data_IF_644101445267
#
_entry.id   IF_644101445267
#
_cell.length_a   1.000
_cell.length_b   1.000
_cell.length_c   1.000
_cell.angle_alpha   90.00
_cell.angle_beta   90.00
_cell.angle_gamma   90.00
#
_symmetry.space_group_name_H-M   'P 1'
#
loop_
_entity.id
_entity.type
_entity.pdbx_description
1 polymer ?
#
# COMPACT_ATOMS: atom_id res chain seq x y z
N UNK A 1 17.16 -6.77 2.26
CA UNK A 1 17.90 -5.52 1.52
C UNK A 1 16.73 -4.53 1.52
N UNK A 2 17.12 -3.64 1.44
CA UNK A 2 16.37 -2.16 1.18
C UNK A 2 16.48 -1.84 -0.02
N UNK A 3 15.20 -1.95 -0.76
CA UNK A 3 14.99 -1.82 -1.66
C UNK A 3 14.27 -0.53 -2.43
N UNK A 4 14.43 -0.24 -3.76
CA UNK A 4 13.58 1.54 -4.42
C UNK A 4 12.65 0.81 -4.32
N UNK A 5 11.30 1.14 -4.28
CA UNK A 5 10.26 0.90 -4.87
C UNK A 5 9.76 1.55 -6.43
N UNK A 6 10.55 2.28 -7.11
CA UNK A 6 10.21 2.45 -8.38
C UNK A 6 10.90 1.24 -9.54
N UNK A 7 12.04 0.78 -8.77
CA UNK A 7 12.23 -0.32 -9.91
C UNK A 7 11.11 -1.47 -9.45
N UNK A 8 10.40 -2.01 -8.38
CA UNK A 8 9.90 -3.60 -8.14
C UNK A 8 8.28 -2.55 -8.61
N UNK A 9 8.06 -1.45 -8.49
CA UNK A 9 6.88 -0.96 -9.14
C UNK A 9 6.74 -1.30 -10.35
N UNK A 10 7.96 -0.47 -11.16
CA UNK A 10 7.86 -0.76 -12.38
C UNK A 10 7.65 -2.01 -13.41
N UNK A 11 8.50 -3.07 -12.06
CA UNK A 11 8.50 -4.31 -13.09
C UNK A 11 7.63 -5.02 -12.81
N UNK A 12 6.79 -4.42 -11.92
CA UNK A 12 4.86 -5.37 -11.47
C UNK A 12 4.33 -4.80 -12.41
N UNK A 13 4.46 -3.42 -13.03
CA UNK A 13 3.90 -3.32 -14.24
C UNK A 13 3.77 -3.84 -15.77
N UNK A 14 5.34 -3.71 -15.91
CA UNK A 14 5.91 -4.59 -16.84
C UNK A 14 5.46 -5.79 -17.32
N UNK A 15 5.18 -6.83 -15.94
CA UNK A 15 5.47 -7.98 -15.90
C UNK A 15 4.20 -8.54 -15.42
N UNK A 16 2.77 -8.04 -15.72
CA UNK A 16 1.25 -7.79 -15.23
C UNK A 16 1.28 -8.48 -13.80
N UNK A 17 2.13 -8.28 -12.68
CA UNK A 17 1.76 -8.28 -11.32
C UNK A 17 1.83 -7.56 -10.30
N UNK A 18 1.68 -7.34 -9.21
CA UNK A 18 1.52 -6.35 -8.00
C UNK A 18 2.48 -6.67 -7.19
N UNK A 19 2.94 -5.94 -6.84
CA UNK A 19 4.04 -5.77 -5.36
C UNK A 19 3.01 -5.73 -4.34
N UNK A 20 2.80 -6.24 -3.04
CA UNK A 20 2.02 -6.49 -2.21
C UNK A 20 2.75 -5.20 -1.10
N UNK A 21 1.90 -3.93 -0.92
CA UNK A 21 2.09 -3.13 0.06
C UNK A 21 1.18 -3.75 1.51
N UNK A 22 2.09 -4.24 2.53
CA UNK A 22 1.39 -4.48 3.30
C UNK A 22 1.17 -3.44 4.87
N UNK A 23 0.16 -2.80 5.50
CA UNK A 23 0.34 -2.14 6.36
C UNK A 23 0.37 -2.78 7.84
N UNK A 24 1.75 -2.18 8.89
CA UNK A 24 1.92 -2.55 10.37
C UNK A 24 2.56 -1.89 10.70
N UNK A 25 1.98 -2.02 12.46
CA UNK A 25 1.96 -1.46 13.06
C UNK A 25 2.68 -2.33 14.72
N UNK A 26 2.90 -3.75 14.67
CA UNK A 26 3.03 -4.23 15.92
C UNK A 26 4.39 -5.72 15.64
N UNK A 27 4.59 -6.09 16.52
CA UNK A 27 6.04 -7.20 16.09
C UNK A 27 5.16 -8.32 15.06
N UNK A 28 3.87 -8.87 15.79
CA UNK A 28 3.68 -9.96 15.14
C UNK A 28 3.14 -9.86 13.64
N UNK A 29 2.62 -8.77 13.38
CA UNK A 29 2.48 -8.34 11.82
C UNK A 29 3.46 -8.18 11.12
N UNK A 30 4.86 -6.99 11.77
CA UNK A 30 6.06 -7.20 10.62
C UNK A 30 6.84 -8.52 10.45
N UNK A 31 6.80 -9.56 11.38
CA UNK A 31 7.91 -10.76 11.51
C UNK A 31 6.63 -12.00 10.78
N UNK A 32 5.25 -12.05 10.74
CA UNK A 32 4.42 -11.98 9.91
C UNK A 32 4.64 -12.39 8.01
N UNK A 33 4.36 -10.65 8.20
CA UNK A 33 4.49 -10.05 6.14
C UNK A 33 5.84 -10.90 5.59
N UNK A 34 7.41 -10.07 6.42
CA UNK A 34 8.60 -10.80 6.51
C UNK A 34 8.63 -12.40 5.96
N UNK A 35 7.73 -13.12 7.12
CA UNK A 35 8.47 -14.45 6.82
C UNK A 35 7.57 -14.89 5.76
N UNK A 36 6.16 -14.61 5.47
CA UNK A 36 5.58 -14.64 4.34
C UNK A 36 6.36 -14.46 2.83
N UNK A 37 7.53 -13.19 3.06
CA UNK A 37 8.13 -12.75 1.63
C UNK A 37 9.28 -13.81 1.65
N UNK A 38 9.96 -14.15 2.56
CA UNK A 38 11.36 -15.08 2.87
C UNK A 38 10.71 -16.42 2.05
N UNK A 39 9.37 -17.42 2.91
CA UNK A 39 9.48 -18.44 2.07
C UNK A 39 8.58 -18.27 0.85
N UNK A 40 8.46 -17.41 0.28
CA UNK A 40 7.84 -17.29 -0.82
C UNK A 40 8.68 -16.43 -2.10
N UNK A 41 10.27 -15.86 -1.85
CA UNK A 41 10.90 -15.19 -2.32
C UNK A 41 10.50 -14.18 -3.07
N UNK A 42 9.55 -13.67 -2.36
CA UNK A 42 9.15 -11.93 -2.90
C UNK A 42 9.16 -10.79 -2.63
N UNK A 43 9.61 -9.84 -3.62
CA UNK A 43 9.78 -8.51 -2.98
C UNK A 43 8.64 -7.47 -2.06
N UNK A 44 8.62 -7.40 -1.14
CA UNK A 44 7.62 -6.67 -0.61
C UNK A 44 7.28 -4.88 0.12
N UNK A 45 6.51 -4.21 0.18
CA UNK A 45 6.57 -3.41 0.91
C UNK A 45 5.88 -3.12 2.11
N UNK A 46 6.93 -3.09 3.00
CA UNK A 46 6.18 -3.12 4.62
C UNK A 46 5.77 -1.44 4.75
N UNK A 47 4.58 -1.29 5.31
CA UNK A 47 4.37 0.24 5.42
C UNK A 47 3.63 0.74 6.64
N UNK A 48 4.09 1.68 7.13
CA UNK A 48 3.32 2.59 8.39
C UNK A 48 2.59 3.60 8.11
N UNK A 49 1.09 4.33 8.85
CA UNK A 49 0.43 5.11 8.00
C UNK A 49 -0.04 5.68 9.13
N UNK A 50 -0.50 7.26 8.74
CA UNK A 50 -1.28 8.21 9.67
C UNK A 50 -2.24 7.34 10.70
N UNK A 51 -2.81 6.54 10.20
CA UNK A 51 -3.94 6.05 10.76
C UNK A 51 -3.18 5.45 12.15
N UNK A 52 -2.10 4.47 12.18
CA UNK A 52 -1.60 3.98 13.51
C UNK A 52 -0.63 4.68 14.51
N UNK A 53 -0.88 5.77 14.12
CA UNK A 53 0.14 7.03 15.01
C UNK A 53 -0.16 6.40 16.54
N UNK A 54 -1.96 6.27 16.69
CA UNK A 54 -2.80 6.31 17.91
C UNK A 54 -2.40 4.92 18.64
N UNK A 55 -1.82 3.31 17.84
CA UNK A 55 -1.45 2.22 18.32
C UNK A 55 0.20 2.36 18.60
N UNK A 56 0.88 2.85 17.68
CA UNK A 56 2.45 2.89 18.21
C UNK A 56 3.08 3.90 17.76
N UNK A 57 3.84 4.11 18.58
CA UNK A 57 4.86 4.85 18.65
C UNK A 57 5.82 4.94 17.18
N UNK A 58 5.46 5.60 15.97
CA UNK A 58 6.12 5.45 14.72
C UNK A 58 8.11 5.48 14.83
N UNK A 59 8.39 6.32 15.45
CA UNK A 59 9.56 6.74 15.64
C UNK A 59 10.29 5.77 16.02
N UNK A 60 9.80 4.88 17.71
CA UNK A 60 10.09 3.99 17.85
C UNK A 60 10.50 2.62 17.17
N UNK A 61 8.99 2.35 16.49
CA UNK A 61 8.85 0.96 15.79
C UNK A 61 9.76 1.45 14.52
N UNK A 62 10.15 2.40 13.69
CA UNK A 62 10.75 2.48 12.31
C UNK A 62 11.98 2.16 12.56
N UNK A 63 12.80 1.75 13.46
CA UNK A 63 13.84 1.08 13.54
C UNK A 63 14.25 -0.63 13.88
N UNK A 64 12.57 -1.00 14.01
CA UNK A 64 12.71 -2.69 13.67
C UNK A 64 12.36 -2.74 12.65
N UNK A 65 11.44 -2.31 11.74
CA UNK A 65 11.10 -2.38 10.65
C UNK A 65 12.22 -2.02 9.56
N UNK A 66 13.70 -1.16 10.19
CA UNK A 66 14.60 -1.47 9.19
C UNK A 66 15.80 -2.36 9.37
N UNK A 67 15.81 -2.14 10.77
CA UNK A 67 16.24 -3.41 11.08
C UNK A 67 16.33 -4.88 10.12
N UNK A 68 14.79 -5.23 10.28
CA UNK A 68 14.08 -6.43 9.88
C UNK A 68 14.22 -6.38 8.39
N UNK A 69 14.30 -5.28 7.34
CA UNK A 69 14.68 -5.31 6.19
C UNK A 69 16.00 -5.21 5.79
N UNK A 70 16.68 -5.04 6.65
CA UNK A 70 18.50 -5.22 6.19
C UNK A 70 18.94 -6.49 6.33
N UNK A 71 18.23 -6.77 7.25
CA UNK A 71 18.52 -8.87 7.78
C UNK A 71 18.07 -9.15 6.56
N UNK A 72 16.65 -9.35 6.08
CA UNK A 72 15.78 -9.88 5.15
C UNK A 72 16.63 -10.21 3.57
N UNK A 73 16.62 -11.66 3.19
CA UNK A 73 17.29 -12.33 1.90
C UNK A 73 16.50 -12.11 0.96
N UNK A 74 14.91 -11.11 0.87
CA UNK A 74 14.74 -10.55 -0.15
C UNK A 74 14.23 -9.25 -0.37
N UNK A 75 14.16 -8.88 -1.34
CA UNK A 75 13.89 -6.96 -1.29
C UNK A 75 12.80 -6.31 -0.19
N UNK A 76 12.87 -5.56 0.32
CA UNK A 76 11.99 -4.97 1.19
C UNK A 76 11.66 -3.23 0.95
N UNK A 77 10.90 -2.91 0.86
CA UNK A 77 10.78 -1.56 0.88
C UNK A 77 9.79 -0.86 2.15
N UNK A 78 10.21 0.61 2.69
CA UNK A 78 10.19 1.15 4.03
C UNK A 78 8.75 1.99 3.51
N UNK A 79 7.82 2.21 3.48
CA UNK A 79 6.76 2.99 2.92
C UNK A 79 6.01 3.99 4.06
N UNK A 80 6.10 4.96 3.62
CA UNK A 80 4.65 6.15 4.70
C UNK A 80 3.22 5.87 3.72
N UNK A 81 2.18 5.79 4.55
CA UNK A 81 0.90 5.55 3.51
C UNK A 81 0.35 6.43 4.51
N UNK A 82 -0.14 7.74 3.26
CA UNK A 82 -1.12 8.57 3.51
C UNK A 82 -0.47 9.21 4.43
N UNK A 83 0.66 10.23 4.26
CA UNK A 83 1.14 11.16 4.59
C UNK A 83 -0.16 12.37 4.32
N UNK A 84 -0.86 13.09 5.70
CA UNK A 84 -1.79 13.94 5.24
C UNK A 84 -1.22 15.47 5.48
N UNK A 85 0.21 15.57 5.90
CA UNK A 85 1.04 17.46 5.51
C UNK A 85 2.47 16.48 5.82
N UNK A 86 3.16 18.07 5.75
CA UNK A 86 4.35 18.06 5.24
C UNK A 86 5.60 17.83 6.46
N UNK A 87 5.01 18.23 8.11
CA UNK A 87 5.86 17.70 8.62
C UNK A 87 5.51 15.82 8.98
N UNK A 88 4.74 15.70 8.74
CA UNK A 88 4.17 13.73 9.20
C UNK A 88 5.44 13.30 8.00
N UNK A 89 5.60 13.73 6.48
CA UNK A 89 6.17 13.45 5.72
C UNK A 89 8.01 13.21 6.16
N UNK A 90 8.05 14.27 6.66
CA UNK A 90 9.67 15.08 6.71
C UNK A 90 9.78 13.50 8.08
N UNK A 91 9.19 13.69 8.86
CA UNK A 91 9.59 12.83 10.32
C UNK A 91 9.39 11.28 9.73
N UNK A 92 8.78 10.92 8.67
CA UNK A 92 8.81 9.82 7.85
C UNK A 92 10.01 9.26 7.10
N UNK A 93 10.58 10.15 7.15
CA UNK A 93 11.91 9.99 5.79
C UNK A 93 13.46 9.97 6.60
N UNK A 94 13.17 11.06 7.98
CA UNK A 94 13.84 11.41 9.25
C UNK A 94 14.13 9.88 10.04
N UNK A 95 13.27 9.20 9.93
CA UNK A 95 12.91 7.38 10.64
C UNK A 95 12.75 6.57 9.42
N UNK A 96 13.42 6.75 8.81
CA UNK A 96 14.10 5.52 7.82
C UNK A 96 13.06 4.72 6.98
N UNK A 97 12.12 5.67 6.39
CA UNK A 97 11.02 5.46 5.43
C UNK A 97 11.36 5.75 4.34
N UNK A 98 12.06 5.14 3.16
CA UNK A 98 12.83 5.27 1.68
C UNK A 98 11.57 5.45 0.74
N UNK A 99 10.43 5.52 1.21
CA UNK A 99 9.58 5.68 -0.03
C UNK A 99 8.29 6.15 1.10
N UNK A 100 7.72 7.54 0.04
CA UNK A 100 6.14 8.10 0.98
C UNK A 100 5.35 8.36 0.10
N UNK A 101 4.01 8.05 0.40
CA UNK A 101 3.17 8.85 -0.11
C UNK A 101 2.72 9.86 0.62
N UNK A 102 2.12 10.90 -0.27
CA UNK A 102 1.40 12.58 -0.12
C UNK A 102 0.27 12.35 -0.31
N UNK A 103 -0.78 11.93 0.57
CA UNK A 103 -2.06 12.16 0.46
C UNK A 103 -2.93 13.20 0.30
N UNK A 104 -3.11 14.26 -0.83
CA UNK A 104 -3.52 15.64 -0.95
C UNK A 104 -5.33 15.33 -1.54
N UNK A 105 -5.17 13.91 -1.62
CA UNK A 105 -6.32 13.90 -2.59
C UNK A 105 -7.75 14.88 -2.42
N UNK A 106 -7.95 14.79 -0.87
CA UNK A 106 -9.25 16.15 -0.29
C UNK A 106 -9.06 16.95 -0.50
N UNK A 107 -7.70 17.99 -1.21
CA UNK A 107 -8.08 19.25 -1.66
C UNK A 107 -8.46 19.37 -3.84
N UNK A 108 -8.81 20.52 -3.86
CA UNK A 108 -8.81 20.61 -5.14
C UNK A 108 -7.71 20.52 -5.59
N UNK A 109 -8.19 19.96 -7.33
CA UNK A 109 -7.13 19.88 -8.22
C UNK A 109 -5.40 20.17 -7.91
N UNK A 110 -5.61 22.16 -7.91
CA UNK A 110 -4.45 22.96 -8.29
C UNK A 110 -3.82 22.98 -7.25
N UNK A 111 -4.29 22.84 -5.86
CA UNK A 111 -3.86 22.18 -4.47
C UNK A 111 -2.98 20.95 -4.55
N UNK A 112 -3.78 20.39 -4.75
CA UNK A 112 -3.57 19.02 -4.51
C UNK A 112 -2.03 18.83 -5.72
N UNK A 113 -1.84 18.98 -7.06
CA UNK A 113 -0.65 19.40 -7.52
C UNK A 113 0.27 19.77 -7.28
N UNK A 114 -0.25 20.78 -6.23
CA UNK A 114 1.15 22.22 -6.05
C UNK A 114 1.79 21.41 -4.44
N UNK A 115 1.04 20.87 -3.75
CA UNK A 115 1.29 19.90 -2.86
C UNK A 115 1.99 18.91 -3.07
N UNK A 116 1.54 17.99 -4.13
CA UNK A 116 2.78 16.63 -4.48
C UNK A 116 4.00 17.35 -5.35
N UNK A 117 3.58 18.23 -6.50
CA UNK A 117 4.91 18.77 -6.70
C UNK A 117 5.47 19.57 -5.98
N UNK A 118 5.58 19.87 -4.59
CA UNK A 118 6.45 20.30 -3.72
C UNK A 118 6.92 19.10 -2.82
N UNK A 119 6.51 17.83 -2.47
CA UNK A 119 6.63 16.74 -2.09
C UNK A 119 7.91 16.40 -2.68
N UNK A 120 7.42 16.20 -4.08
CA UNK A 120 8.27 16.11 -5.33
C UNK A 120 9.24 16.08 -5.19
N UNK A 121 9.57 17.63 -5.67
CA UNK A 121 10.75 18.20 -5.71
C UNK A 121 11.77 18.53 -4.30
N UNK A 122 10.78 18.25 -3.72
CA UNK A 122 11.81 18.09 -2.51
C UNK A 122 12.54 16.78 -2.27
N UNK A 123 11.76 15.70 -2.08
CA UNK A 123 12.35 14.07 -1.33
C UNK A 123 12.69 13.74 -3.26
N UNK A 124 12.41 14.14 -3.82
CA UNK A 124 13.62 13.73 -5.23
C UNK A 124 15.34 13.92 -5.21
N UNK A 125 15.14 15.21 -4.72
CA UNK A 125 16.86 16.17 -4.13
C UNK A 125 17.59 14.63 -2.94
N UNK A 126 16.85 13.80 -2.47
CA UNK A 126 17.14 12.87 -1.28
C UNK A 126 17.09 11.25 -1.82
N UNK A 127 16.64 11.48 -3.30
CA UNK A 127 16.46 9.88 -3.87
C UNK A 127 15.60 9.17 -3.15
N UNK A 128 14.24 9.96 -2.84
CA UNK A 128 13.20 9.56 -2.18
C UNK A 128 11.92 9.43 -3.02
N UNK A 129 11.24 8.13 -3.75
CA UNK A 129 9.82 8.11 -3.89
C UNK A 129 8.73 8.86 -3.62
N UNK A 130 8.15 9.43 -4.25
CA UNK A 130 7.00 9.87 -3.98
C UNK A 130 5.26 9.31 -4.90
N UNK A 131 4.75 8.04 -4.03
CA UNK A 131 3.35 8.14 -4.48
C UNK A 131 2.20 9.40 -4.33
N UNK A 132 1.66 9.87 -4.97
CA UNK A 132 0.48 10.47 -4.71
C UNK A 132 -0.84 10.20 -5.19
N UNK A 133 -1.63 10.64 -5.02
CA UNK A 133 -3.42 10.25 -5.10
C UNK A 133 -3.64 10.97 -5.61
N UNK A 134 -4.94 10.55 -7.03
CA UNK A 134 -5.96 11.51 -7.72
C UNK A 134 -7.35 10.87 -7.67
N UNK A 135 -8.57 11.57 -7.49
CA UNK A 135 -9.45 11.08 -6.70
C UNK A 135 -9.59 11.55 -5.61
N UNK A 136 -10.41 10.10 -4.61
CA UNK A 136 -10.51 10.22 -3.18
C UNK A 136 -10.91 8.84 -2.44
N UNK A 137 -9.89 8.46 -2.32
CA UNK A 137 -10.49 7.08 -1.42
C UNK A 137 -10.80 7.33 0.19
N UNK A 138 -12.14 7.46 0.17
CA UNK A 138 -12.76 7.73 1.39
C UNK A 138 -11.76 6.85 2.82
N UNK A 139 -11.90 7.64 3.99
CA UNK A 139 -11.69 6.70 5.23
C UNK A 139 -12.58 5.48 5.70
N UNK A 140 -12.33 4.67 6.43
CA UNK A 140 -13.35 3.49 6.32
C UNK A 140 -14.72 3.98 6.62
N UNK A 141 -16.10 3.50 6.23
CA UNK A 141 -17.09 3.82 6.03
C UNK A 141 -17.73 2.97 5.53
N UNK A 142 -19.28 3.62 5.73
CA UNK A 142 -20.40 2.33 4.73
C UNK A 142 -19.82 2.45 3.35
N UNK A 143 -19.91 1.79 2.48
CA UNK A 143 -19.63 1.46 1.37
C UNK A 143 -20.41 2.17 0.06
N UNK A 144 -21.56 2.07 0.31
CA UNK A 144 -22.69 2.43 -0.04
C UNK A 144 -22.79 4.25 0.08
N UNK A 145 -22.44 4.88 1.18
CA UNK A 145 -22.43 5.88 1.63
C UNK A 145 -21.39 6.46 1.21
N UNK A 146 -19.85 6.19 0.74
CA UNK A 146 -19.01 6.00 0.41
C UNK A 146 -18.87 6.73 -1.03
N UNK A 147 -19.45 5.38 -1.70
CA UNK A 147 -20.04 5.86 -3.18
C UNK A 147 -20.62 7.04 -3.77
N UNK A 148 -21.67 7.50 -2.55
CA UNK A 148 -22.45 8.59 -2.73
C UNK A 148 -21.89 9.88 -3.12
N UNK A 149 -20.54 9.97 -2.70
CA UNK A 149 -19.44 11.41 -2.76
C UNK A 149 -18.20 11.21 -3.71
N UNK A 150 -18.38 9.62 -4.02
CA UNK A 150 -17.16 9.25 -4.60
C UNK A 150 -16.47 9.86 -5.66
N UNK A 151 -15.47 10.76 -5.40
CA UNK A 151 -14.40 11.17 -6.67
C UNK A 151 -13.55 10.17 -7.30
N UNK A 152 -14.04 9.59 -8.25
CA UNK A 152 -13.56 8.89 -9.34
C UNK A 152 -12.39 9.40 -10.36
N UNK A 153 -11.20 8.66 -10.47
CA UNK A 153 -10.27 9.31 -11.16
C UNK A 153 -10.54 9.64 -12.53
N UNK A 154 -9.83 10.87 -12.93
CA UNK A 154 -10.12 11.13 -14.14
C UNK A 154 -9.27 10.73 -15.00
N UNK A 155 -9.56 9.73 -16.24
CA UNK A 155 -8.14 9.74 -16.74
C UNK A 155 -7.20 10.60 -17.62
N UNK A 156 -8.23 11.85 -18.04
CA UNK A 156 -7.68 13.20 -19.00
C UNK A 156 -6.82 13.88 -17.81
N UNK A 157 -7.50 14.12 -16.40
CA UNK A 157 -6.65 14.36 -15.46
C UNK A 157 -5.27 13.92 -14.83
N UNK A 158 -6.03 12.55 -14.95
CA UNK A 158 -4.98 11.91 -14.43
C UNK A 158 -3.12 12.24 -15.26
N UNK A 159 -3.01 12.14 -16.21
CA UNK A 159 -1.95 12.87 -17.29
C UNK A 159 -1.43 14.11 -17.04
N UNK A 160 -2.07 14.82 -17.27
CA UNK A 160 -1.83 16.72 -16.32
C UNK A 160 -1.10 16.73 -15.17
N UNK A 161 -1.48 15.57 -14.19
CA UNK A 161 -1.42 15.45 -12.52
C UNK A 161 -0.27 14.80 -12.88
N UNK A 162 0.27 13.73 -13.39
CA UNK A 162 1.39 13.03 -13.25
C UNK A 162 2.88 14.26 -13.68
N UNK A 163 2.16 14.58 -15.09
CA UNK A 163 2.94 15.24 -16.01
C UNK A 163 3.73 16.69 -15.18
N UNK A 164 2.96 17.18 -14.38
CA UNK A 164 2.65 18.46 -13.39
C UNK A 164 3.99 18.41 -12.22
N UNK A 165 3.13 17.18 -11.44
CA UNK A 165 3.58 16.88 -9.78
C UNK A 165 4.49 16.21 -10.23
N UNK A 166 5.23 15.03 -11.24
CA UNK A 166 6.67 14.29 -11.08
C UNK A 166 6.34 13.41 -10.41
N UNK A 167 5.34 12.98 -9.65
CA UNK A 167 5.09 11.37 -8.54
C UNK A 167 5.95 10.37 -9.31
N UNK A 168 5.88 9.10 -8.50
CA UNK A 168 6.68 8.09 -9.18
C UNK A 168 5.71 6.96 -9.41
N UNK A 169 4.66 6.98 -8.86
CA UNK A 169 3.54 6.50 -8.85
C UNK A 169 2.66 6.74 -8.35
N UNK A 170 1.04 6.62 -8.50
CA UNK A 170 -0.20 7.04 -8.65
C UNK A 170 -1.58 5.85 -8.54
N UNK A 171 -1.98 6.52 -6.49
CA UNK A 171 -3.06 6.01 -6.04
C UNK A 171 -4.55 6.47 -7.30
N UNK A 172 -5.22 5.53 -7.59
CA UNK A 172 -6.12 5.85 -8.59
C UNK A 172 -7.44 5.54 -7.52
N UNK A 173 -8.32 6.67 -7.82
CA UNK A 173 -10.07 6.07 -7.06
C UNK A 173 -11.22 5.29 -7.90
N UNK A 174 -11.29 4.02 -8.02
CA UNK A 174 -12.35 3.21 -8.96
C UNK A 174 -13.13 2.61 -8.47
N UNK A 175 -13.56 2.82 -7.11
CA UNK A 175 -14.48 2.08 -6.86
C UNK A 175 -14.29 1.83 -5.45
N UNK A 176 -12.90 1.73 -4.97
CA UNK A 176 -12.58 1.10 -3.82
C UNK A 176 -12.47 2.22 -2.75
N UNK A 177 -12.49 1.35 -1.20
CA UNK A 177 -12.80 2.03 0.09
C UNK A 177 -11.57 1.36 0.40
N UNK A 178 -11.21 2.03 1.79
CA UNK A 178 -10.98 1.71 3.22
C UNK A 178 -11.45 0.64 3.68
N UNK A 179 -11.21 -0.21 4.65
CA UNK A 179 -11.87 -1.07 5.78
C UNK A 179 -12.74 -2.51 5.46
N UNK A 180 -13.83 -2.51 5.71
CA UNK A 180 -14.60 -4.38 5.41
C UNK A 180 -15.68 -3.14 4.39
N UNK A 181 -16.09 -3.61 3.04
CA UNK A 181 -17.29 -3.82 2.53
C UNK A 181 -18.78 -4.28 2.84
N UNK A 182 -19.55 -3.00 3.06
CA UNK A 182 -20.50 -3.49 3.10
C UNK A 182 -21.51 -4.15 2.42
N UNK A 183 -20.86 -4.23 0.95
CA UNK A 183 -21.82 -4.74 0.06
C UNK A 183 -20.45 -5.04 -1.54
N UNK A 184 -21.01 -5.70 -2.32
CA UNK A 184 -20.11 -6.49 -3.31
C UNK A 184 -19.03 -5.01 -3.90
N UNK A 185 -17.74 -4.72 -4.13
CA UNK A 185 -17.12 -3.76 -4.29
C UNK A 185 -17.29 -3.71 -6.26
N UNK A 186 -17.89 -2.78 -6.35
CA UNK A 186 -17.54 -2.09 -7.64
C UNK A 186 -16.33 -1.39 -8.35
N UNK A 187 -15.55 -2.30 -9.05
CA UNK A 187 -14.05 -1.65 -9.56
C UNK A 187 -14.59 -1.18 -10.92
N UNK A 188 -14.25 -0.12 -11.59
CA UNK A 188 -13.95 0.69 -12.22
C UNK A 188 -12.65 0.58 -13.23
N UNK A 189 -12.63 -1.13 -13.83
CA UNK A 189 -11.71 -1.41 -14.12
C UNK A 189 -11.06 -0.68 -15.87
N UNK A 190 -12.41 0.27 -16.57
CA UNK A 190 -12.29 1.01 -17.89
C UNK A 190 -11.21 2.37 -17.64
N UNK A 191 -11.88 2.44 -16.12
CA UNK A 191 -11.11 4.05 -15.76
C UNK A 191 -9.16 3.60 -15.14
N UNK A 192 -9.38 2.27 -14.74
CA UNK A 192 -7.81 1.68 -14.41
C UNK A 192 -6.97 1.75 -16.34
N UNK A 193 -7.64 1.23 -16.94
CA UNK A 193 -7.36 0.70 -18.32
C UNK A 193 -7.25 2.13 -19.30
N UNK A 194 -7.98 3.30 -18.87
CA UNK A 194 -8.00 4.33 -19.10
C UNK A 194 -6.44 5.43 -19.10
N UNK A 195 -6.60 5.60 -17.41
CA UNK A 195 -5.26 5.63 -17.07
C UNK A 195 -4.04 5.37 -16.99
N UNK A 196 -4.03 4.00 -17.03
CA UNK A 196 -2.78 3.20 -17.49
C UNK A 196 -2.07 3.99 -19.25
N UNK A 197 -2.93 3.91 -19.91
CA UNK A 197 -2.76 3.91 -21.06
C UNK A 197 -2.50 6.00 -21.36
N UNK A 198 -2.69 6.32 -20.65
CA UNK A 198 -2.15 7.77 -20.67
C UNK A 198 -1.41 8.56 -19.94
N UNK A 199 -0.93 7.95 -18.58
CA UNK A 199 0.12 7.95 -17.57
C UNK A 199 1.36 7.26 -17.59
N UNK A 200 2.90 7.61 -16.91
CA UNK A 200 3.72 6.91 -17.57
C UNK A 200 4.35 6.34 -16.38
N UNK A 201 3.41 6.47 -15.57
CA UNK A 201 4.32 6.07 -13.67
C UNK A 201 3.18 4.92 -13.57
N UNK A 202 3.41 3.72 -12.97
CA UNK A 202 2.49 2.56 -12.22
C UNK A 202 1.46 2.98 -11.32
N UNK A 203 0.50 2.29 -11.53
CA UNK A 203 -0.67 2.59 -10.86
C UNK A 203 -1.24 1.23 -9.49
N UNK A 204 -1.62 2.12 -8.69
CA UNK A 204 -1.73 1.89 -7.20
C UNK A 204 -3.46 1.34 -6.46
N UNK A 205 -3.64 0.47 -6.32
CA UNK A 205 -4.80 0.34 -5.70
C UNK A 205 -4.81 0.16 -4.40
N UNK A 206 -5.74 1.44 -3.36
CA UNK A 206 -5.77 1.02 -2.26
C UNK A 206 -7.57 0.37 -1.67
N UNK A 207 -7.18 0.63 -0.77
CA UNK A 207 -8.45 -0.31 -0.33
C UNK A 207 -8.41 -1.57 -0.36
N UNK A 208 -7.62 -3.09 -0.77
CA UNK A 208 -8.08 -4.14 -1.84
C UNK A 208 -8.97 -5.04 -0.72
N UNK A 209 -9.04 -4.92 0.68
CA UNK A 209 -9.45 -5.83 1.02
C UNK A 209 -11.07 -5.89 1.20
N UNK A 210 -11.30 -7.58 0.85
CA UNK A 210 -12.12 -7.37 0.41
C UNK A 210 -12.44 -8.01 -0.47
N UNK A 211 -12.00 -6.69 -2.13
CA UNK A 211 -12.29 -7.22 -3.20
C UNK A 211 -12.06 -8.50 -3.58
N UNK A 212 -12.99 -9.43 -4.62
CA UNK A 212 -12.84 -10.72 -5.14
C UNK A 212 -11.30 -10.78 -5.89
N UNK A 213 -10.71 -12.13 -5.58
CA UNK A 213 -9.65 -12.57 -6.76
C UNK A 213 -9.78 -12.52 -7.91
N UNK A 214 -10.96 -12.88 -8.27
CA UNK A 214 -11.00 -12.52 -9.79
C UNK A 214 -10.80 -10.91 -10.07
N UNK A 215 -11.62 -9.61 -9.47
CA UNK A 215 -11.30 -8.61 -9.77
C UNK A 215 -9.80 -8.14 -9.34
N UNK A 216 -9.22 -8.33 -7.99
CA UNK A 216 -7.79 -8.35 -8.23
C UNK A 216 -7.08 -8.46 -9.26
N UNK A 217 -7.13 -9.73 -10.10
CA UNK A 217 -6.04 -10.34 -11.09
C UNK A 217 -6.70 -9.58 -12.19
N UNK A 218 -7.92 -9.05 -12.73
CA UNK A 218 -8.35 -8.35 -13.55
C UNK A 218 -8.12 -7.44 -13.49
N UNK A 219 -7.60 -6.09 -12.19
CA UNK A 219 -7.10 -5.05 -12.07
C UNK A 219 -5.48 -4.84 -12.20
N UNK A 220 -4.81 -6.14 -12.12
CA UNK A 220 -3.61 -5.98 -12.15
C UNK A 220 -3.32 -6.14 -13.40
N UNK A 221 -4.46 -6.92 -14.31
CA UNK A 221 -4.14 -7.16 -15.95
C UNK A 221 -4.72 -5.71 -16.17
N UNK A 222 -5.34 -4.87 -16.08
CA UNK A 222 -5.40 -3.36 -16.30
C UNK A 222 -4.42 -2.61 -16.37
N UNK A 223 -3.57 -2.78 -15.57
CA UNK A 223 -2.55 -1.92 -14.75
C UNK A 223 -2.00 -1.95 -13.58
N UNK A 224 -2.72 -2.70 -12.53
CA UNK A 224 -2.24 -1.97 -11.17
C UNK A 224 -1.22 -2.44 -10.73
N UNK A 225 -0.24 -2.51 -10.86
CA UNK A 225 1.16 -2.87 -9.83
C UNK A 225 1.50 -2.73 -8.50
N UNK A 226 0.67 -2.17 -7.71
CA UNK A 226 1.04 -2.09 -6.51
C UNK A 226 -0.45 -2.17 -5.71
N UNK A 227 -0.75 -3.20 -4.51
CA UNK A 227 -1.93 -2.92 -4.20
C UNK A 227 -1.49 -3.03 -2.43
N UNK A 228 -2.59 -2.21 -1.81
CA UNK A 228 -2.47 -2.27 -0.24
C UNK A 228 -3.12 -2.99 0.63
N UNK A 229 -2.86 -3.70 1.48
CA UNK A 229 -3.62 -4.51 2.44
C UNK A 229 -3.27 -4.28 3.90
N UNK A 230 -4.23 -4.30 4.45
CA UNK A 230 -4.37 -4.23 6.04
C UNK A 230 -5.43 -5.04 6.34
N UNK A 231 -6.70 -4.39 6.24
CA UNK A 231 -7.81 -5.07 7.13
C UNK A 231 -7.97 -6.62 7.01
N UNK A 232 -7.46 -7.17 5.53
CA UNK A 232 -7.23 -8.58 5.89
C UNK A 232 -6.55 -9.10 7.06
N UNK A 233 -5.33 -7.99 7.09
CA UNK A 233 -4.22 -8.72 8.13
C UNK A 233 -4.93 -8.66 9.89
N UNK A 234 -5.57 -7.66 10.10
CA UNK A 234 -6.24 -7.78 11.22
C UNK A 234 -7.46 -8.76 10.95
N UNK A 235 -8.15 -9.28 10.28
CA UNK A 235 -9.08 -10.50 10.60
C UNK A 235 -8.39 -11.18 10.75
N UNK A 236 -7.48 -11.60 10.06
CA UNK A 236 -6.51 -13.15 10.12
C UNK A 236 -5.70 -13.04 11.65
N UNK A 237 -5.34 -12.27 12.39
CA UNK A 237 -5.08 -11.74 13.63
C UNK A 237 -6.17 -11.96 14.74
N UNK A 238 -7.40 -11.17 13.99
CA UNK A 238 -8.58 -11.47 15.23
C UNK A 238 -9.16 -13.02 15.32
N UNK A 239 -9.43 -13.33 13.94
CA UNK A 239 -9.52 -15.08 13.86
C UNK A 239 -8.48 -15.98 15.15
N UNK A 240 -7.28 -15.76 14.58
CA UNK A 240 -6.72 -16.77 15.23
C UNK A 240 -6.74 -15.84 16.79
N UNK A 241 -6.42 -14.96 17.40
CA UNK A 241 -7.10 -14.72 18.63
C UNK A 241 -8.13 -15.25 19.45
N UNK A 242 -9.51 -15.05 18.56
CA UNK A 242 -10.66 -15.60 18.79
C UNK A 242 -10.47 -17.00 18.96
N UNK A 243 -9.80 -17.98 17.94
CA UNK A 243 -9.52 -19.29 17.87
C UNK A 243 -8.51 -19.56 19.44
N UNK A 244 -7.75 -19.23 19.54
CA UNK A 244 -6.67 -19.18 20.85
C UNK A 244 -6.76 -18.34 22.26
N UNK A 245 -7.91 -18.07 22.54
CA UNK A 245 -8.27 -16.76 23.61
C UNK A 245 -7.94 -17.63 24.52
N UNK A 246 -8.43 -19.08 24.54
CA UNK A 246 -8.33 -19.79 26.29
C UNK A 246 -6.50 -20.00 26.19
N UNK A 247 -6.08 -19.62 25.76
CA UNK A 247 -3.95 -20.19 25.98
C UNK A 247 -3.53 -19.10 26.29
N UNK A 248 -2.18 -19.24 26.99
CA UNK A 248 -1.46 -18.39 27.57
C UNK A 248 -1.20 -17.06 26.40
N UNK A 249 -1.22 -15.81 26.53
CA UNK A 249 -1.16 -14.70 25.44
C UNK A 249 0.27 -14.55 24.57
N UNK A 250 1.38 -15.46 25.16
CA UNK A 250 2.59 -15.56 23.77
C UNK A 250 2.16 -17.04 23.01
N UNK A 251 1.52 -17.72 23.47
CA UNK A 251 1.01 -18.68 22.39
C UNK A 251 0.11 -17.86 21.34
N UNK A 252 -0.64 -17.06 21.80
CA UNK A 252 -1.44 -16.11 21.36
C UNK A 252 -1.08 -15.25 20.13
N UNK A 253 -0.01 -14.77 20.32
CA UNK A 253 0.67 -14.23 19.74
C UNK A 253 1.95 -14.58 18.46
N UNK A 254 2.05 -16.11 19.15
CA UNK A 254 2.77 -16.36 17.97
C UNK A 254 1.45 -17.31 16.85
N UNK A 255 0.59 -18.03 17.47
CA UNK A 255 -0.48 -17.80 16.25
C UNK A 255 -1.03 -16.75 15.39
N UNK A 256 -1.01 -15.46 16.07
CA UNK A 256 -1.35 -14.30 15.27
C UNK A 256 0.05 -14.24 14.40
N UNK A 257 0.62 -14.32 14.54
CA UNK A 257 2.25 -13.95 13.18
C UNK A 257 1.76 -15.25 12.77
N UNK A 258 1.46 -16.13 12.94
CA UNK A 258 1.61 -17.52 11.57
C UNK A 258 -0.17 -17.06 10.90
N UNK A 259 -1.10 -16.70 11.40
CA UNK A 259 -2.39 -16.19 10.47
C UNK A 259 -2.02 -15.22 9.85
N UNK A 260 -1.09 -13.75 10.51
CA UNK A 260 -0.63 -13.26 9.28
C UNK A 260 0.38 -13.36 7.93
N UNK A 261 0.93 -13.85 8.54
CA UNK A 261 2.06 -14.87 7.85
C UNK A 261 1.14 -15.58 6.70
N UNK A 262 0.22 -16.82 6.94
CA UNK A 262 -0.38 -17.28 5.92
C UNK A 262 -1.46 -16.28 4.88
N UNK A 263 -2.26 -15.15 5.95
CA UNK A 263 -2.88 -14.13 4.74
C UNK A 263 -1.58 -13.85 3.61
N UNK A 264 -0.56 -13.29 4.36
CA UNK A 264 0.03 -12.50 3.37
C UNK A 264 0.92 -13.10 2.29
N UNK A 265 1.14 -14.30 2.17
CA UNK A 265 1.37 -15.31 1.59
C UNK A 265 0.32 -15.59 0.63
N UNK A 266 -1.03 -15.69 0.70
CA UNK A 266 -2.16 -16.07 -0.28
C UNK A 266 -2.23 -14.53 -0.58
N UNK A 267 -1.76 -13.47 -0.41
CA UNK A 267 -2.12 -12.29 -0.67
C UNK A 267 -0.88 -12.25 -2.17
N UNK A 268 0.18 -12.47 -1.47
CA UNK A 268 1.94 -12.22 -2.38
C UNK A 268 0.97 -13.12 -3.84
N UNK A 269 1.00 -14.90 -3.52
CA UNK A 269 0.74 -15.41 -4.15
C UNK A 269 -0.58 -14.83 -5.34
N UNK A 270 -1.55 -14.05 -4.74
CA UNK A 270 -3.38 -13.50 -5.57
C UNK A 270 -2.56 -12.54 -6.57
N UNK A 271 -1.02 -11.64 -6.24
CA UNK A 271 -0.78 -10.87 -7.00
C UNK A 271 0.18 -11.05 -8.03
N UNK A 272 0.43 -12.59 -8.11
CA UNK A 272 1.50 -13.39 -8.83
C UNK A 272 2.91 -12.71 -8.55
N UNK A 273 4.10 -12.28 -7.50
CA UNK A 273 4.18 -11.38 -6.81
C UNK A 273 5.74 -12.75 -6.27
N UNK A 274 5.10 -13.63 -6.17
CA UNK A 274 5.97 -15.03 -5.67
C UNK A 274 7.09 -15.17 -6.34
N UNK A 275 8.44 -15.67 -6.23
CA UNK A 275 9.66 -16.27 -6.73
C UNK A 275 10.04 -15.00 -7.27
N UNK A 276 9.82 -13.95 -7.07
CA UNK A 276 10.47 -12.58 -7.74
C UNK A 276 11.71 -11.65 -7.39
N UNK A 277 11.87 -12.17 -5.78
CA UNK A 277 13.04 -11.54 -5.31
C UNK A 277 14.45 -11.47 -5.34
N UNK A 278 14.94 -12.50 -7.03
CA UNK A 278 16.10 -12.25 -7.56
C UNK A 278 15.73 -11.83 -9.08
N UNK A 279 14.65 -10.65 -9.12
CA UNK A 279 14.87 -10.40 -10.78
C UNK A 279 15.81 -9.16 -10.28
#
# INVERSE_FOLDING_TARGET
>A
MIADIRFWEQKASEGHYAIPHFNVWNAEMLMGVIDAAEELRAPIIISFGTGFTGNTSFEDFCYMMESMAKKATVPVILHWDHGRNWTILKNAVDHCMNSVMRDASALPYEENVAEIKRCVDYFHAYNIPVEAELGHVGNETVYEEALAEYAYTDPSQAKDFVERTGCDSLAVAVGNVHGVYSAEPKIRFDIIEAVNKEVSVPLVLHGASGIGDEDIKKAIQCGIAKINIHTELCQAAMEAINEHKDEPFLAVERAVRQAVKERAMYKIKLFGDDGRADE
#
